data_IF_184634089838
#
_entry.id   IF_184634089838
#
_cell.length_a   1.000
_cell.length_b   1.000
_cell.length_c   1.000
_cell.angle_alpha   90.00
_cell.angle_beta   90.00
_cell.angle_gamma   90.00
#
_symmetry.space_group_name_H-M   'P 1'
#
loop_
_entity.id
_entity.type
_entity.pdbx_description
1 polymer ?
#
# COMPACT_ATOMS: atom_id res chain seq x y z
N UNK A 1 4.86 6.50 -9.49
CA UNK A 1 3.18 6.72 -8.99
C UNK A 1 3.41 6.93 -7.77
N UNK A 2 2.67 7.86 -7.41
CA UNK A 2 2.10 8.23 -5.94
C UNK A 2 1.15 6.97 -5.17
N UNK A 3 1.33 6.76 -3.87
CA UNK A 3 -0.23 5.96 -3.77
C UNK A 3 -1.31 6.50 -3.81
N UNK A 4 -1.66 8.12 -3.78
CA UNK A 4 -2.76 8.80 -4.36
C UNK A 4 -3.04 8.95 -5.78
N UNK A 5 -2.04 8.63 -6.21
CA UNK A 5 -2.29 8.85 -7.48
C UNK A 5 -2.98 7.31 -8.14
N UNK A 6 -2.17 6.82 -7.58
CA UNK A 6 -3.13 5.10 -7.77
C UNK A 6 -4.35 4.84 -7.33
N UNK A 7 -4.43 5.47 -5.96
CA UNK A 7 -6.25 5.63 -5.32
C UNK A 7 -7.10 5.90 -6.79
N UNK A 8 -6.60 7.61 -7.14
CA UNK A 8 -7.30 8.32 -8.21
C UNK A 8 -7.57 7.48 -9.30
N UNK A 9 -6.55 6.41 -9.75
CA UNK A 9 -6.41 6.01 -10.95
C UNK A 9 -7.41 4.64 -11.42
N UNK A 10 -7.18 4.33 -9.80
CA UNK A 10 -8.24 3.01 -9.22
C UNK A 10 -9.99 3.38 -9.55
N UNK A 11 -10.05 4.97 -8.49
CA UNK A 11 -11.98 5.02 -8.76
C UNK A 11 -11.87 5.63 -10.36
N UNK A 12 -11.24 6.39 -11.23
CA UNK A 12 -11.39 6.34 -12.76
C UNK A 12 -11.79 5.11 -13.69
N UNK A 13 -10.66 4.00 -12.75
CA UNK A 13 -11.15 2.90 -13.79
C UNK A 13 -12.64 2.22 -12.79
N UNK A 14 -12.94 2.43 -12.08
CA UNK A 14 -14.16 1.92 -11.26
C UNK A 14 -15.29 3.06 -11.85
N UNK A 15 -15.12 3.75 -12.35
CA UNK A 15 -16.38 4.77 -13.22
C UNK A 15 -16.35 4.37 -14.48
N UNK A 16 -15.40 4.20 -14.79
CA UNK A 16 -15.09 3.81 -16.32
C UNK A 16 -16.07 2.45 -16.81
N UNK A 17 -15.88 1.44 -15.27
CA UNK A 17 -16.44 -0.14 -15.87
C UNK A 17 -17.55 -0.01 -15.33
N UNK A 18 -17.89 0.94 -14.74
CA UNK A 18 -19.75 1.44 -14.80
C UNK A 18 -20.17 1.90 -15.67
N UNK A 19 -20.01 2.15 -16.56
CA UNK A 19 -20.42 2.66 -18.00
C UNK A 19 -20.77 1.88 -18.86
N UNK A 20 -21.70 2.26 -19.11
CA UNK A 20 -23.07 1.38 -20.29
C UNK A 20 -22.03 1.14 -21.70
N UNK A 21 -21.13 2.17 -22.26
CA UNK A 21 -20.70 2.16 -23.21
C UNK A 21 -19.12 1.82 -23.63
N UNK A 22 -18.69 1.04 -22.20
CA UNK A 22 -17.89 0.49 -22.75
C UNK A 22 -17.75 -1.13 -22.90
N UNK A 23 -16.83 -1.37 -24.06
CA UNK A 23 -16.77 -2.69 -24.88
C UNK A 23 -15.89 -3.99 -24.38
N UNK A 24 -16.57 -4.70 -24.10
CA UNK A 24 -15.76 -6.08 -23.24
C UNK A 24 -14.59 -6.01 -23.66
N UNK A 25 -13.29 -5.97 -24.89
CA UNK A 25 -12.04 -5.45 -24.62
C UNK A 25 -11.28 -4.85 -23.68
N UNK A 26 -12.40 -3.48 -23.57
CA UNK A 26 -11.80 -2.69 -22.60
C UNK A 26 -11.95 -2.64 -21.30
N UNK A 27 -13.22 -3.38 -20.68
CA UNK A 27 -13.51 -3.67 -19.84
C UNK A 27 -12.57 -4.71 -19.18
N UNK A 28 -11.60 -5.66 -19.79
CA UNK A 28 -11.20 -6.86 -19.04
C UNK A 28 -9.21 -6.26 -19.16
N UNK A 29 -9.08 -5.20 -20.02
CA UNK A 29 -7.90 -4.55 -19.84
C UNK A 29 -8.49 -3.08 -18.51
N UNK A 30 -8.89 -2.59 -18.28
CA UNK A 30 -9.45 -1.79 -17.23
C UNK A 30 -9.25 -2.46 -15.89
N UNK A 31 -10.12 -4.41 -15.93
CA UNK A 31 -10.38 -5.10 -15.09
C UNK A 31 -8.30 -5.13 -14.53
N UNK A 32 -7.86 -5.64 -15.68
CA UNK A 32 -6.33 -5.87 -15.24
C UNK A 32 -5.22 -4.54 -14.75
N UNK A 33 -5.49 -3.87 -15.22
CA UNK A 33 -5.04 -2.48 -14.83
C UNK A 33 -5.25 -2.38 -13.37
N UNK A 34 -7.04 -2.98 -12.52
CA UNK A 34 -7.11 -2.02 -11.53
C UNK A 34 -6.53 -3.34 -10.64
N UNK A 35 -6.15 -4.62 -11.02
CA UNK A 35 -5.91 -5.72 -10.08
C UNK A 35 -4.35 -5.48 -9.85
N UNK A 36 -3.92 -5.08 -10.85
CA UNK A 36 -1.80 -4.70 -11.20
C UNK A 36 -2.21 -3.44 -9.63
N UNK A 37 -2.73 -2.23 -10.06
CA UNK A 37 -2.59 -1.19 -9.28
C UNK A 37 -3.07 -1.80 -7.77
N UNK A 38 -3.91 -2.44 -7.81
CA UNK A 38 -4.17 -2.77 -6.30
C UNK A 38 -3.05 -3.77 -5.81
N UNK A 39 -3.06 -4.28 -5.92
CA UNK A 39 -1.55 -5.76 -6.02
C UNK A 39 0.03 -4.54 -5.13
N UNK A 40 0.16 -3.43 -5.92
CA UNK A 40 1.09 -2.16 -6.06
C UNK A 40 0.98 -1.70 -4.75
N UNK A 41 -0.38 -1.33 -4.54
CA UNK A 41 -0.85 -0.46 -3.33
C UNK A 41 -0.44 -1.27 -2.23
N UNK A 42 -1.12 -2.34 -1.93
CA UNK A 42 -1.12 -3.40 -0.70
C UNK A 42 0.40 -3.82 -0.47
N UNK A 43 1.60 -3.54 -1.88
CA UNK A 43 3.02 -3.75 -1.36
C UNK A 43 3.33 -2.73 -0.52
N UNK A 44 3.13 -1.49 -1.36
CA UNK A 44 3.53 -0.63 -0.67
C UNK A 44 2.82 0.04 0.88
N UNK A 45 1.75 -0.49 1.21
CA UNK A 45 1.21 -0.30 2.57
C UNK A 45 2.44 -1.05 3.32
N UNK A 46 1.95 -2.31 3.09
CA UNK A 46 2.83 -3.33 3.90
C UNK A 46 4.52 -3.01 4.13
N UNK A 47 5.37 -2.18 2.97
CA UNK A 47 6.53 -1.99 3.39
C UNK A 47 6.27 -0.73 4.01
N UNK A 48 5.39 0.04 4.52
CA UNK A 48 6.04 1.26 4.93
C UNK A 48 4.75 0.69 6.43
N UNK A 49 4.07 -0.23 6.64
CA UNK A 49 3.72 -0.94 8.14
C UNK A 49 4.95 -1.86 8.16
N UNK A 50 5.92 -2.22 8.10
CA UNK A 50 7.24 -3.02 8.13
C UNK A 50 8.14 -2.05 8.63
N UNK A 51 8.35 -1.21 7.64
CA UNK A 51 9.29 0.17 8.25
C UNK A 51 8.99 0.61 9.71
N UNK A 52 7.66 1.16 10.11
CA UNK A 52 6.90 1.57 11.35
C UNK A 52 7.48 0.25 12.09
N UNK A 53 7.09 -0.86 11.75
CA UNK A 53 7.63 -1.65 12.30
C UNK A 53 8.90 -2.08 13.47
N UNK A 54 9.94 -2.10 12.60
CA UNK A 54 11.43 -1.85 12.55
C UNK A 54 11.56 -0.74 13.28
N UNK A 55 11.58 0.28 13.22
CA UNK A 55 11.51 1.85 14.29
C UNK A 55 10.82 1.40 15.35
N UNK A 56 9.93 0.86 15.78
CA UNK A 56 9.53 0.84 17.07
C UNK A 56 10.07 -0.16 17.81
N UNK A 57 10.46 -1.15 16.99
CA UNK A 57 11.37 -2.45 17.91
C UNK A 57 12.75 -2.04 18.21
N UNK A 58 13.39 -1.09 17.56
CA UNK A 58 14.86 -1.04 17.60
C UNK A 58 14.65 0.41 19.11
N UNK A 59 13.43 1.08 19.16
CA UNK A 59 13.26 1.64 20.09
C UNK A 59 12.38 1.24 20.95
N UNK A 60 12.33 0.27 21.31
CA UNK A 60 12.06 -0.29 22.28
C UNK A 60 12.82 -1.40 22.63
N UNK A 61 14.04 -1.76 22.23
CA UNK A 61 15.48 -2.28 22.30
C UNK A 61 16.41 -1.28 23.43
N UNK A 62 16.63 -0.15 22.37
CA UNK A 62 17.45 1.07 22.84
C UNK A 62 17.05 1.09 24.55
N UNK A 63 15.31 1.22 24.63
CA UNK A 63 14.98 1.33 26.28
C UNK A 63 15.14 0.11 27.22
N UNK A 64 15.75 -0.69 26.73
CA UNK A 64 16.19 -2.01 27.44
C UNK A 64 17.41 -1.97 27.93
N UNK A 65 18.20 -1.48 26.86
CA UNK A 65 19.81 -1.57 27.08
C UNK A 65 19.91 -0.10 28.26
N UNK A 66 19.34 0.94 28.41
CA UNK A 66 19.15 1.92 28.86
C UNK A 66 19.07 1.67 30.46
N UNK A 67 18.15 0.89 30.50
CA UNK A 67 17.81 0.13 31.58
C UNK A 67 18.66 -0.60 32.30
N UNK A 68 19.30 -1.72 31.14
CA UNK A 68 20.47 -2.45 32.15
C UNK A 68 21.91 -2.17 32.55
N UNK A 69 22.03 -0.91 31.88
CA UNK A 69 23.55 0.11 32.22
C UNK A 69 22.65 0.73 33.25
N UNK A 70 21.63 1.29 33.72
CA UNK A 70 21.18 1.66 35.55
C UNK A 70 21.23 0.83 36.80
N UNK A 71 21.14 -0.47 36.57
CA UNK A 71 21.27 -1.71 37.35
C UNK A 71 22.68 -2.53 37.47
N UNK A 72 23.14 -2.49 36.56
CA UNK A 72 24.18 -2.99 36.50
C UNK A 72 25.86 -2.09 37.30
#
# INVERSE_FOLDING_TARGET
MKFEDSMKRLDEILESLKSEEISLNDSVKLYKEGVELHEKMVKEINSLKNEVEVINREMGDMVKEDLLDIYG
#
